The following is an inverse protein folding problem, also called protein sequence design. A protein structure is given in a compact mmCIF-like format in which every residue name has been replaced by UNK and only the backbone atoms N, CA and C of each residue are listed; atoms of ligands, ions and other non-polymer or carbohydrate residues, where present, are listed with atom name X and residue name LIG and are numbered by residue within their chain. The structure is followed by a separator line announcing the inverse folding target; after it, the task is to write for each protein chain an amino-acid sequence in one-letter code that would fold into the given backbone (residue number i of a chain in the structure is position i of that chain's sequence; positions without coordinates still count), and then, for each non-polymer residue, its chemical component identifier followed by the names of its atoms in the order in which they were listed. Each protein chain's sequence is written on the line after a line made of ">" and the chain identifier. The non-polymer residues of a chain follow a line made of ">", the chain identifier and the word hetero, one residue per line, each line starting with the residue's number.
data_IF_373826800498
#
_entry.id   IF_373826800498
#
_cell.length_a   1.000
_cell.length_b   1.000
_cell.length_c   1.000
_cell.angle_alpha   90.00
_cell.angle_beta   90.00
_cell.angle_gamma   90.00
#
_symmetry.space_group_name_H-M   'P 1'
#
loop_
_entity.id
_entity.type
_entity.pdbx_description
1 polymer ?
#
# COMPACT_ATOMS: atom_id res chain seq x y z
N UNK A 1 -20.17 1.17 10.49
CA UNK A 1 -19.40 0.69 9.34
C UNK A 1 -18.97 1.83 8.69
N UNK A 2 -17.72 2.43 8.45
CA UNK A 2 -17.14 3.67 7.96
C UNK A 2 -16.98 3.72 6.55
N UNK A 3 -16.78 4.26 5.14
CA UNK A 3 -16.77 4.75 4.29
C UNK A 3 -17.32 3.51 3.25
N UNK A 4 -18.33 4.08 3.12
CA UNK A 4 -19.43 2.66 2.26
C UNK A 4 -19.05 2.86 1.01
N UNK A 5 -19.01 3.71 0.37
CA UNK A 5 -19.00 4.27 -1.04
C UNK A 5 -17.29 5.05 -1.55
N UNK A 6 -16.43 3.93 -0.78
CA UNK A 6 -15.34 5.01 -1.61
C UNK A 6 -14.45 3.53 -1.96
N UNK A 7 -14.38 3.71 -3.17
CA UNK A 7 -13.77 2.53 -4.27
C UNK A 7 -12.30 2.64 -3.37
N UNK A 8 -11.16 3.61 -2.73
CA UNK A 8 -9.79 3.37 -2.57
C UNK A 8 -9.74 4.76 -1.29
N UNK A 9 -9.22 4.10 -0.40
CA UNK A 9 -8.64 5.13 0.33
C UNK A 9 -7.11 5.04 0.88
N UNK A 10 -6.57 6.21 0.86
CA UNK A 10 -5.23 5.95 1.58
C UNK A 10 -4.90 6.78 2.91
N UNK A 11 -4.58 5.73 3.95
CA UNK A 11 -4.63 5.94 5.30
C UNK A 11 -2.79 6.64 5.28
N UNK A 12 -2.92 7.41 5.80
CA UNK A 12 -1.37 7.98 6.05
C UNK A 12 -1.26 8.83 7.51
N UNK A 13 0.09 8.83 7.92
CA UNK A 13 0.49 9.79 9.36
C UNK A 13 -0.03 11.27 8.90
N UNK A 14 0.09 11.81 10.31
CA UNK A 14 -0.17 13.39 10.38
C UNK A 14 1.76 13.80 10.08
N UNK A 15 2.70 13.62 10.50
CA UNK A 15 3.81 13.32 9.72
C UNK A 15 4.29 13.12 8.29
N UNK A 16 3.37 13.09 7.58
CA UNK A 16 4.21 12.65 6.35
C UNK A 16 4.17 13.87 5.29
N UNK A 17 5.29 13.77 4.53
CA UNK A 17 5.66 15.36 3.75
C UNK A 17 5.18 14.46 2.22
N UNK A 18 4.39 15.01 1.29
CA UNK A 18 4.75 14.00 -0.26
C UNK A 18 5.59 14.94 -1.39
N UNK A 19 6.73 14.44 -1.43
CA UNK A 19 7.04 14.99 -2.35
C UNK A 19 6.96 14.37 -3.75
N UNK A 20 6.03 14.03 -4.05
CA UNK A 20 5.64 13.70 -5.65
C UNK A 20 4.01 13.90 -5.63
N UNK A 21 3.47 14.37 -6.99
CA UNK A 21 1.96 14.02 -7.09
C UNK A 21 1.10 12.77 -6.68
N UNK A 22 0.39 12.75 -6.16
CA UNK A 22 -0.70 11.67 -5.45
C UNK A 22 -1.23 10.77 -6.73
N UNK A 23 -0.98 11.42 -7.92
CA UNK A 23 -1.68 10.23 -9.01
C UNK A 23 -0.48 9.78 -9.30
N UNK A 24 0.72 9.34 -8.82
CA UNK A 24 1.11 8.14 -8.98
C UNK A 24 1.01 6.77 -8.36
N UNK A 25 0.70 7.58 -6.59
CA UNK A 25 -0.16 6.78 -5.58
C UNK A 25 -1.72 5.86 -6.17
N UNK A 26 -1.94 6.62 -6.63
CA UNK A 26 -3.19 6.13 -7.38
C UNK A 26 -3.50 5.43 -8.47
N UNK A 27 -2.44 5.38 -9.68
CA UNK A 27 -2.16 4.60 -10.57
C UNK A 27 -1.82 3.49 -9.97
N UNK A 28 -1.02 3.14 -9.29
CA UNK A 28 -0.49 2.15 -8.15
C UNK A 28 -1.85 1.08 -7.77
N UNK A 29 -2.41 1.57 -6.94
CA UNK A 29 -3.81 1.64 -6.63
C UNK A 29 -4.57 0.73 -7.75
N UNK A 30 -4.54 1.28 -8.96
CA UNK A 30 -5.33 0.87 -10.14
C UNK A 30 -4.60 -0.48 -10.76
N UNK A 31 -3.48 -0.95 -10.44
CA UNK A 31 -3.01 -2.34 -10.68
C UNK A 31 -2.90 -2.90 -10.16
N UNK A 32 -4.07 -3.35 -9.21
CA UNK A 32 -4.54 -4.63 -8.07
C UNK A 32 -5.10 -5.00 -8.97
N UNK A 33 -5.31 -6.29 -9.07
CA UNK A 33 -5.98 -6.97 -9.18
C UNK A 33 -7.24 -7.73 -8.29
N UNK A 34 -8.55 -8.23 -8.70
CA UNK A 34 -9.63 -8.62 -7.73
C UNK A 34 -9.23 -9.39 -6.71
N UNK A 35 -7.92 -9.67 -6.36
CA UNK A 35 -8.04 -10.34 -4.71
C UNK A 35 -6.85 -9.49 -4.25
N UNK A 36 -6.47 -8.48 -4.59
CA UNK A 36 -5.23 -7.37 -3.93
C UNK A 36 -5.62 -6.65 -3.55
N UNK A 37 -5.76 -6.36 -2.02
CA UNK A 37 -6.06 -5.14 -1.31
C UNK A 37 -5.21 -4.39 -0.79
N UNK A 38 -4.16 -4.21 -0.46
CA UNK A 38 -3.11 -3.45 0.13
C UNK A 38 -1.57 -3.41 -1.07
N UNK A 39 -0.91 -2.97 -0.67
CA UNK A 39 0.28 -2.58 -1.02
C UNK A 39 0.97 -1.15 -0.04
N UNK A 40 2.31 -1.57 0.11
CA UNK A 40 3.20 -0.70 1.14
C UNK A 40 4.50 -0.27 0.32
N UNK A 41 5.36 0.76 0.75
CA UNK A 41 6.54 0.80 0.31
C UNK A 41 7.54 -0.01 1.02
N UNK A 42 8.74 -0.10 0.58
CA UNK A 42 9.36 -1.32 1.38
C UNK A 42 9.87 -0.35 2.63
N UNK A 43 9.96 -0.93 3.13
CA UNK A 43 10.56 -0.76 5.04
C UNK A 43 11.69 -0.98 4.97
N UNK A 44 12.71 -1.54 4.41
CA UNK A 44 14.34 -2.02 4.43
C UNK A 44 14.84 -1.94 2.90
N UNK A 45 15.90 -1.64 2.61
CA UNK A 45 16.64 -1.77 1.68
C UNK A 45 16.80 -3.18 1.10
N UNK A 46 17.05 -4.05 1.84
CA UNK A 46 16.98 -5.70 1.82
C UNK A 46 15.33 -5.82 2.35
N UNK A 47 14.36 -6.45 1.06
CA UNK A 47 13.63 -7.18 0.55
C UNK A 47 12.61 -7.99 2.21
N UNK A 48 13.70 -8.68 2.30
CA UNK A 48 13.38 -9.77 3.13
C UNK A 48 13.58 -9.85 4.58
N UNK A 49 13.94 -8.27 5.07
CA UNK A 49 13.76 -7.84 6.50
C UNK A 49 12.60 -7.24 7.14
N UNK A 50 12.22 -6.95 6.54
CA UNK A 50 10.75 -6.09 6.42
C UNK A 50 9.67 -7.13 7.07
N UNK A 51 9.01 -6.72 8.00
CA UNK A 51 7.68 -7.25 8.88
C UNK A 51 6.73 -7.99 8.37
N UNK A 52 6.46 -6.94 7.04
CA UNK A 52 5.33 -7.28 6.16
C UNK A 52 5.39 -8.81 4.94
N UNK A 53 6.54 -8.48 4.81
CA UNK A 53 7.32 -9.54 3.58
C UNK A 53 7.12 -10.91 4.77
N UNK A 54 7.38 -10.91 5.76
CA UNK A 54 7.88 -12.07 6.65
C UNK A 54 6.27 -12.79 7.61
N UNK A 55 5.27 -11.31 7.56
CA UNK A 55 4.58 -11.68 8.78
C UNK A 55 3.21 -11.48 8.04
N UNK A 56 2.85 -10.41 7.04
CA UNK A 56 1.36 -10.13 6.58
C UNK A 56 0.61 -11.80 5.81
N UNK A 57 -0.54 -11.44 6.44
CA UNK A 57 -1.21 -12.75 5.29
C UNK A 57 -2.28 -11.92 4.97
N UNK A 58 -2.94 -10.73 4.97
CA UNK A 58 -3.23 -10.43 3.77
C UNK A 58 -2.90 -10.15 2.30
N UNK A 59 -3.46 -10.55 0.94
CA UNK A 59 -3.26 -10.45 -0.13
C UNK A 59 -2.74 -9.13 -0.23
N UNK A 60 -1.77 -9.00 -1.09
CA UNK A 60 -0.61 -7.46 -1.53
C UNK A 60 -0.46 -7.69 -3.13
N UNK A 61 0.34 -6.17 -3.30
CA UNK A 61 0.73 -6.28 -4.46
C UNK A 61 2.16 -5.54 -4.35
N UNK A 62 2.74 -6.65 -5.37
CA UNK A 62 4.29 -6.71 -5.63
C UNK A 62 5.12 -7.01 -4.73
N UNK A 63 6.34 -7.21 -4.25
CA UNK A 63 7.53 -8.36 -4.35
C UNK A 63 7.63 -7.80 -3.17
N UNK A 64 7.39 -6.67 -2.05
CA UNK A 64 7.36 -6.39 -0.42
C UNK A 64 6.11 -6.29 0.29
N UNK A 65 5.41 -6.82 -0.69
CA UNK A 65 3.82 -5.98 0.56
C UNK A 65 3.05 -5.33 -0.75
#
# INVERSE_FOLDING_TARGET
>A
VILKDVDSLLYVDTDVLFLRPMDDIWRLLKAFNSTQLAAMAPEHEVPKIGWYSRFARHPFYGVTG
#
